data_IF_850627542664
#
_entry.id   IF_850627542664
#
_cell.length_a   1.000
_cell.length_b   1.000
_cell.length_c   1.000
_cell.angle_alpha   90.00
_cell.angle_beta   90.00
_cell.angle_gamma   90.00
#
_symmetry.space_group_name_H-M   'P 1'
#
loop_
_entity.id
_entity.type
_entity.pdbx_description
1 polymer ?
#
# COMPACT_ATOMS: atom_id res chain seq x y z
N UNK A 1 3.63 6.06 9.92
CA UNK A 1 3.88 5.59 8.69
C UNK A 1 3.66 6.72 7.86
N UNK A 2 4.85 6.46 6.98
CA UNK A 2 5.07 8.21 5.61
C UNK A 2 5.14 7.36 4.54
N UNK A 3 5.08 6.39 4.52
CA UNK A 3 5.27 5.41 3.22
C UNK A 3 4.83 3.95 3.48
N UNK A 4 3.68 2.96 2.31
CA UNK A 4 3.30 1.84 2.39
C UNK A 4 2.94 1.07 1.04
N UNK A 5 4.17 0.76 0.33
CA UNK A 5 4.45 -0.09 -0.71
C UNK A 5 4.31 -1.68 -1.06
N UNK A 6 3.25 -1.74 -2.06
CA UNK A 6 3.35 -3.15 -2.01
C UNK A 6 2.70 -3.33 -3.53
N UNK A 7 3.51 -4.41 -4.01
CA UNK A 7 2.63 -5.29 -5.61
C UNK A 7 2.74 -6.60 -5.77
N UNK A 8 1.91 -6.76 -5.51
CA UNK A 8 2.01 -8.93 -5.93
C UNK A 8 3.29 -9.03 -6.76
N UNK A 9 3.69 -9.80 -6.24
CA UNK A 9 4.89 -10.51 -7.25
C UNK A 9 5.32 -11.82 -7.11
N UNK A 10 4.50 -12.51 -5.88
CA UNK A 10 4.51 -14.13 -5.35
C UNK A 10 3.82 -14.27 -4.55
N UNK A 11 2.55 -15.13 -3.96
CA UNK A 11 1.78 -15.86 -3.34
C UNK A 11 2.34 -15.81 -2.11
N UNK A 12 3.62 -16.57 -1.86
CA UNK A 12 4.31 -16.66 -0.89
C UNK A 12 4.98 -15.59 0.25
N UNK A 13 5.60 -15.02 -0.55
CA UNK A 13 6.68 -13.93 -0.10
C UNK A 13 6.15 -12.38 -0.97
N UNK A 14 5.23 -12.12 -0.15
CA UNK A 14 4.97 -10.40 -0.65
C UNK A 14 6.29 -9.82 0.16
N UNK A 15 6.51 -9.03 -0.56
CA UNK A 15 7.15 -7.67 0.12
C UNK A 15 6.62 -6.75 0.14
N UNK A 16 6.63 -5.96 1.19
CA UNK A 16 6.09 -4.09 1.66
C UNK A 16 7.69 -3.58 2.12
N UNK A 17 7.00 -2.77 0.93
CA UNK A 17 8.31 -1.17 1.38
C UNK A 17 7.68 -0.30 2.36
N UNK A 18 8.25 0.17 3.40
CA UNK A 18 7.29 0.51 4.37
C UNK A 18 8.63 1.85 5.36
N UNK A 19 8.32 2.86 5.29
CA UNK A 19 8.99 4.38 5.46
C UNK A 19 7.69 4.32 6.90
N UNK A 20 8.96 4.41 8.00
CA UNK A 20 8.24 4.80 9.43
C UNK A 20 9.01 6.02 9.65
N UNK A 21 8.61 7.12 10.26
CA UNK A 21 9.16 8.12 11.07
C UNK A 21 9.04 8.26 12.41
N UNK A 22 10.26 8.47 12.95
CA UNK A 22 10.63 8.68 14.51
C UNK A 22 11.11 9.74 14.73
N UNK A 23 10.68 9.52 16.16
CA UNK A 23 10.80 10.49 17.00
C UNK A 23 11.59 10.51 18.18
N UNK A 24 12.03 8.89 18.49
CA UNK A 24 13.23 8.85 19.17
C UNK A 24 14.54 8.16 18.57
N UNK A 25 14.41 8.39 17.27
CA UNK A 25 15.88 8.27 16.60
C UNK A 25 16.21 6.55 16.24
N UNK A 26 17.25 6.20 16.81
CA UNK A 26 18.01 4.69 16.50
C UNK A 26 17.66 3.67 17.37
N UNK A 27 16.92 4.21 18.79
CA UNK A 27 16.48 3.42 20.12
C UNK A 27 15.14 3.12 19.47
N UNK A 28 13.96 3.82 18.86
CA UNK A 28 12.66 3.31 18.47
C UNK A 28 13.03 2.22 17.06
N UNK A 29 14.04 2.90 16.65
CA UNK A 29 14.13 1.93 15.33
C UNK A 29 14.68 0.58 15.56
N UNK A 30 15.30 0.61 17.25
CA UNK A 30 15.47 -1.37 17.44
C UNK A 30 14.46 -1.80 17.57
N UNK A 31 13.51 -0.96 18.59
CA UNK A 31 11.95 -0.99 18.88
C UNK A 31 11.08 -1.70 18.48
N UNK A 32 10.98 -1.16 16.88
CA UNK A 32 10.54 -1.44 15.66
C UNK A 32 10.85 -2.77 15.06
N UNK A 33 11.77 -3.05 14.93
CA UNK A 33 12.35 -4.61 14.16
C UNK A 33 12.42 -5.01 15.47
N UNK A 34 12.46 -5.40 16.34
CA UNK A 34 12.48 -6.45 17.37
C UNK A 34 11.11 -6.64 17.24
N UNK A 35 10.09 -5.94 17.45
CA UNK A 35 8.49 -6.01 17.24
C UNK A 35 8.24 -6.84 16.26
N UNK A 36 8.89 -6.58 14.84
CA UNK A 36 8.45 -7.05 13.85
C UNK A 36 8.72 -8.84 13.66
N UNK A 37 10.40 -8.69 14.03
CA UNK A 37 11.10 -9.81 14.12
C UNK A 37 10.55 -11.05 15.45
N UNK A 38 9.71 -10.28 16.40
CA UNK A 38 8.65 -10.97 17.47
C UNK A 38 7.47 -11.68 16.55
N UNK A 39 6.83 -10.97 15.47
CA UNK A 39 5.79 -10.66 14.88
C UNK A 39 5.87 -11.81 13.94
N UNK A 40 7.16 -12.66 13.87
CA UNK A 40 7.48 -13.32 12.67
C UNK A 40 7.65 -12.91 11.17
N UNK A 41 8.02 -12.06 11.28
CA UNK A 41 7.98 -10.83 9.88
C UNK A 41 9.60 -10.92 9.23
N UNK A 42 9.93 -11.44 8.42
CA UNK A 42 11.56 -11.45 7.49
C UNK A 42 11.33 -9.46 7.47
N UNK A 43 12.48 -8.83 8.33
CA UNK A 43 12.39 -7.89 8.22
C UNK A 43 13.84 -7.59 7.70
N UNK A 44 14.30 -6.23 6.61
CA UNK A 44 15.56 -5.85 6.46
C UNK A 44 15.57 -4.44 6.30
N UNK A 45 16.71 -4.11 7.20
CA UNK A 45 16.31 -2.78 7.61
C UNK A 45 17.32 -2.11 6.30
N UNK A 46 16.61 -0.95 5.68
CA UNK A 46 17.12 0.32 4.80
C UNK A 46 17.48 1.34 5.21
N UNK A 47 17.56 1.50 6.65
CA UNK A 47 17.67 3.24 7.02
C UNK A 47 18.94 3.44 6.87
N UNK A 48 19.90 2.80 6.41
CA UNK A 48 21.29 3.49 6.16
C UNK A 48 21.47 3.12 4.29
N UNK A 49 20.99 2.43 3.45
CA UNK A 49 20.74 2.06 2.25
C UNK A 49 20.19 3.55 1.01
N UNK A 50 21.64 4.46 0.73
CA UNK A 50 21.28 5.56 -0.17
C UNK A 50 20.56 5.00 -1.62
N UNK A 51 20.29 3.68 -2.14
CA UNK A 51 20.05 3.44 -3.57
C UNK A 51 18.58 3.25 -2.72
N UNK A 52 18.05 2.57 -1.78
CA UNK A 52 16.91 2.45 -1.36
C UNK A 52 15.51 4.09 -1.10
N UNK A 53 16.75 4.56 -0.76
CA UNK A 53 16.29 6.16 -0.12
C UNK A 53 15.95 6.99 -1.59
N UNK A 54 16.85 7.01 -2.22
CA UNK A 54 17.02 8.29 -3.69
C UNK A 54 16.16 7.34 -4.81
N UNK A 55 16.27 5.77 -4.98
CA UNK A 55 15.67 5.58 -6.01
C UNK A 55 14.55 4.30 -5.79
N UNK A 56 14.88 3.25 -4.66
CA UNK A 56 14.13 2.06 -5.03
C UNK A 56 12.38 2.51 -4.83
N UNK A 57 12.72 3.33 -3.44
CA UNK A 57 10.96 4.06 -2.94
C UNK A 57 10.17 4.50 -3.98
N UNK A 58 10.77 5.23 -5.04
CA UNK A 58 9.87 5.91 -5.89
C UNK A 58 9.90 4.65 -6.85
N UNK A 59 9.87 3.23 -7.03
CA UNK A 59 10.39 2.15 -7.91
C UNK A 59 9.64 0.90 -7.93
N UNK A 60 9.02 0.84 -6.37
CA UNK A 60 8.52 0.36 -6.13
C UNK A 60 6.99 0.04 -6.37
N UNK A 61 6.24 -0.86 -7.03
CA UNK A 61 4.98 -0.92 -7.69
C UNK A 61 5.22 -1.73 -9.09
N UNK A 62 5.90 -1.44 -10.19
CA UNK A 62 5.95 -2.42 -11.14
C UNK A 62 4.62 -2.74 -11.85
N UNK A 63 5.14 -3.98 -12.98
CA UNK A 63 3.98 -5.37 -12.72
C UNK A 63 4.05 -6.10 -12.31
N UNK A 64 2.91 -7.18 -12.03
CA UNK A 64 2.92 -8.44 -10.91
C UNK A 64 3.51 -9.31 -12.06
N UNK A 65 3.93 -10.28 -11.29
CA UNK A 65 4.72 -11.58 -12.07
C UNK A 65 3.61 -12.45 -12.99
N UNK A 66 2.67 -12.34 -12.93
CA UNK A 66 1.15 -13.22 -13.98
C UNK A 66 0.24 -12.02 -14.00
N UNK A 67 -0.17 -12.46 -15.01
CA UNK A 67 -1.49 -11.75 -15.43
C UNK A 67 -2.61 -11.65 -14.19
N UNK A 68 -3.13 -10.54 -13.84
CA UNK A 68 -4.38 -10.06 -12.86
C UNK A 68 -5.64 -9.89 -13.07
N UNK A 69 -6.51 -10.17 -12.91
CA UNK A 69 -7.51 -9.74 -13.42
C UNK A 69 -8.60 -8.54 -12.15
N UNK A 70 -7.81 -7.29 -12.18
CA UNK A 70 -7.34 -6.66 -11.23
C UNK A 70 -8.27 -5.08 -11.32
N UNK A 71 -9.12 -4.47 -10.65
CA UNK A 71 -9.26 -2.79 -10.27
C UNK A 71 -8.43 -1.74 -9.70
N UNK A 72 -8.33 -0.27 -10.20
CA UNK A 72 -7.39 0.08 -9.30
C UNK A 72 -8.01 1.10 -8.76
N UNK A 73 -8.32 1.46 -7.80
CA UNK A 73 -9.21 2.49 -7.33
C UNK A 73 -7.86 3.38 -6.54
N UNK A 74 -8.30 4.83 -6.74
CA UNK A 74 -7.43 6.20 -6.07
C UNK A 74 -8.35 6.25 -4.81
N UNK A 75 -7.63 6.81 -3.84
CA UNK A 75 -8.55 7.03 -2.38
C UNK A 75 -8.11 8.28 -2.20
N UNK A 76 -8.70 9.38 -1.40
CA UNK A 76 -8.17 10.36 -0.65
C UNK A 76 -9.10 10.75 0.71
N UNK A 77 -8.43 11.12 1.56
CA UNK A 77 -8.82 10.76 2.87
C UNK A 77 -7.82 11.75 4.01
N UNK A 78 -8.59 12.83 4.78
CA UNK A 78 -8.26 13.85 5.38
C UNK A 78 -7.23 12.77 6.09
N UNK A 79 -5.69 13.56 6.08
CA UNK A 79 -4.38 13.04 7.00
C UNK A 79 -4.52 12.77 8.48
N UNK A 80 -4.40 12.39 8.89
CA UNK A 80 -4.60 12.11 10.67
C UNK A 80 -4.00 10.85 11.15
N UNK A 81 -3.34 10.91 12.25
CA UNK A 81 -2.66 9.39 13.12
C UNK A 81 -3.60 8.10 13.08
N UNK A 82 -3.00 7.78 12.42
CA UNK A 82 -3.78 6.14 12.12
C UNK A 82 -5.02 6.19 10.90
N UNK A 83 -5.20 7.48 10.40
CA UNK A 83 -6.04 7.11 8.92
C UNK A 83 -5.70 6.05 8.05
N UNK A 84 -4.64 5.61 7.84
CA UNK A 84 -4.23 4.45 6.87
C UNK A 84 -4.70 2.77 7.94
N UNK A 85 -4.02 2.81 8.94
CA UNK A 85 -4.72 1.75 9.48
C UNK A 85 -6.69 1.87 9.88
N UNK A 86 -7.00 2.78 9.62
CA UNK A 86 -8.42 2.76 9.71
C UNK A 86 -8.99 2.42 8.53
N UNK A 87 -8.24 3.14 7.46
CA UNK A 87 -8.79 2.57 5.95
C UNK A 87 -8.53 0.99 5.71
N UNK A 88 -7.81 0.26 6.30
CA UNK A 88 -7.28 -1.28 5.91
C UNK A 88 -8.30 -2.11 6.68
N UNK A 89 -8.94 -1.44 8.26
CA UNK A 89 -9.56 -1.89 8.88
C UNK A 89 -10.90 -1.57 8.09
N UNK A 90 -11.15 -1.06 7.71
CA UNK A 90 -12.66 -0.85 7.08
C UNK A 90 -12.87 -1.07 5.64
N UNK A 91 -11.79 -1.46 4.95
CA UNK A 91 -11.54 -2.15 3.77
C UNK A 91 -11.90 -3.80 3.62
N UNK A 92 -11.07 -4.22 5.03
CA UNK A 92 -11.07 -5.29 5.65
C UNK A 92 -10.30 -6.27 4.65
N UNK A 93 -10.56 -7.94 5.12
CA UNK A 93 -10.09 -8.93 4.58
C UNK A 93 -10.80 -9.46 3.17
N UNK A 94 -11.67 -9.09 3.14
CA UNK A 94 -12.86 -9.49 2.00
C UNK A 94 -12.08 -9.38 0.63
N UNK A 95 -11.19 -8.79 0.19
CA UNK A 95 -10.57 -8.62 -1.07
C UNK A 95 -9.00 -8.76 -1.11
N UNK A 96 -8.70 -9.59 -2.26
CA UNK A 96 -7.18 -9.51 -2.10
C UNK A 96 -6.69 -8.38 -2.76
N UNK A 97 -5.67 -7.40 -2.15
CA UNK A 97 -5.23 -6.60 -2.46
C UNK A 97 -4.03 -7.06 -3.23
N UNK A 98 -3.88 -6.84 -4.47
CA UNK A 98 -2.86 -6.61 -5.59
C UNK A 98 -1.89 -5.56 -6.07
N UNK A 99 -1.77 -4.35 -5.45
CA UNK A 99 -1.34 -3.27 -5.30
C UNK A 99 -1.81 -2.28 -4.29
N UNK A 100 -0.61 -1.57 -3.70
CA UNK A 100 -1.30 -0.92 -2.51
C UNK A 100 -0.11 0.15 -2.73
N UNK A 101 -0.44 1.67 -2.99
CA UNK A 101 0.86 2.70 -2.53
C UNK A 101 0.27 3.65 -1.98
N UNK A 102 1.35 4.03 -0.70
CA UNK A 102 0.43 5.12 0.18
C UNK A 102 1.69 5.90 0.61
N UNK A 103 1.90 7.29 0.67
CA UNK A 103 2.60 7.98 0.21
C UNK A 103 2.03 9.72 1.61
N UNK A 104 2.47 9.66 2.59
CA UNK A 104 2.52 10.95 3.20
C UNK A 104 2.87 11.95 2.48
N UNK A 105 2.04 13.19 1.71
CA UNK A 105 2.78 14.21 1.41
C UNK A 105 3.30 15.44 1.91
N UNK A 106 2.96 15.51 3.76
CA UNK A 106 2.75 16.22 3.95
C UNK A 106 1.59 17.65 3.85
N UNK A 107 0.89 16.86 3.39
CA UNK A 107 -0.86 17.73 3.01
C UNK A 107 -1.59 17.59 3.75
N UNK A 108 -2.85 17.96 3.87
CA UNK A 108 -4.18 18.12 4.53
C UNK A 108 -4.44 16.91 3.74
N UNK A 109 -4.07 15.84 3.15
CA UNK A 109 -4.82 14.63 2.46
C UNK A 109 -3.85 13.80 2.29
N UNK A 110 -3.72 11.94 2.50
CA UNK A 110 -3.61 11.25 2.40
C UNK A 110 -4.12 10.60 0.94
N UNK A 111 -3.25 10.15 0.39
CA UNK A 111 -3.55 9.50 -1.13
C UNK A 111 -3.08 7.90 -1.19
N UNK A 112 -4.08 7.07 -1.70
CA UNK A 112 -4.37 5.49 -1.44
C UNK A 112 -4.10 5.26 -2.88
N UNK A 113 -3.72 4.39 -3.46
CA UNK A 113 -3.19 3.70 -4.91
C UNK A 113 -3.98 2.11 -4.76
N UNK A 114 -4.80 1.81 -4.93
CA UNK A 114 -5.04 0.41 -4.32
C UNK A 114 -5.16 -0.57 -5.52
N UNK A 115 -4.91 -1.59 -6.15
CA UNK A 115 -5.98 -2.31 -6.96
C UNK A 115 -6.15 -3.65 -6.41
N UNK A 116 -7.04 -4.32 -6.99
CA UNK A 116 -7.99 -5.17 -6.22
C UNK A 116 -8.37 -6.28 -6.84
N UNK A 117 -7.92 -7.22 -6.51
CA UNK A 117 -8.09 -8.55 -7.45
C UNK A 117 -9.48 -9.20 -7.53
N UNK A 118 -10.23 -8.71 -8.28
CA UNK A 118 -11.65 -9.21 -7.83
C UNK A 118 -12.50 -9.93 -9.14
N UNK A 119 -13.38 -10.71 -8.76
CA UNK A 119 -14.06 -12.10 -9.67
C UNK A 119 -15.00 -11.32 -10.44
N UNK A 120 -15.57 -11.94 -11.81
CA UNK A 120 -16.38 -11.36 -12.98
C UNK A 120 -17.38 -11.11 -12.12
N UNK A 121 -17.95 -10.58 -10.70
CA UNK A 121 -19.07 -9.98 -10.34
C UNK A 121 -19.10 -9.96 -8.85
N UNK A 122 -18.67 -9.08 -8.20
CA UNK A 122 -18.73 -8.44 -6.87
C UNK A 122 -19.25 -7.16 -6.70
N UNK A 123 -20.80 -8.00 -6.30
CA UNK A 123 -21.55 -6.72 -5.95
C UNK A 123 -21.55 -5.88 -5.14
N UNK A 124 -21.13 -6.87 -3.59
CA UNK A 124 -20.53 -5.95 -2.28
C UNK A 124 -19.46 -5.09 -2.42
N UNK A 125 -18.44 -4.74 -3.50
CA UNK A 125 -17.77 -4.44 -3.55
C UNK A 125 -17.88 -2.70 -3.66
N UNK A 126 -18.73 -2.36 -4.44
CA UNK A 126 -18.77 -0.90 -4.33
C UNK A 126 -19.49 -0.34 -3.42
N UNK A 127 -20.53 -1.46 -2.72
CA UNK A 127 -20.93 -1.31 -1.35
C UNK A 127 -20.21 -1.02 -0.22
N UNK A 128 -19.30 -1.63 -0.02
CA UNK A 128 -18.35 -1.19 0.76
C UNK A 128 -17.05 -0.58 0.33
N UNK A 129 -17.02 0.01 -0.30
CA UNK A 129 -16.10 1.53 -1.34
C UNK A 129 -17.10 2.41 -0.42
N UNK A 130 -18.03 2.26 -0.47
CA UNK A 130 -18.95 3.83 -0.02
C UNK A 130 -19.54 3.63 1.49
N UNK A 131 -19.17 2.58 1.63
CA UNK A 131 -19.30 2.43 3.38
C UNK A 131 -17.61 3.15 4.02
N UNK A 132 -16.66 3.11 3.50
CA UNK A 132 -15.53 4.05 4.01
C UNK A 132 -15.99 5.44 4.16
N UNK A 133 -16.35 6.03 3.52
CA UNK A 133 -17.41 7.02 3.57
C UNK A 133 -15.58 8.30 2.84
N UNK A 134 -15.04 7.48 1.63
CA UNK A 134 -14.26 8.22 1.51
C UNK A 134 -13.99 8.29 -0.32
N UNK A 135 -13.89 9.79 -0.47
CA UNK A 135 -13.81 10.22 -1.61
C UNK A 135 -12.52 8.67 -2.50
N UNK A 136 -13.88 7.96 -3.55
CA UNK A 136 -12.48 7.02 -4.15
C UNK A 136 -13.34 6.80 -6.23
N UNK A 137 -11.78 6.80 -6.52
CA UNK A 137 -12.10 7.05 -7.78
C UNK A 137 -11.84 5.38 -8.82
N UNK A 138 -12.65 5.13 -9.74
CA UNK A 138 -11.83 3.97 -10.66
C UNK A 138 -10.85 4.42 -11.41
N UNK A 139 -10.06 4.34 -11.25
CA UNK A 139 -8.38 4.12 -12.46
C UNK A 139 -8.17 3.15 -13.52
N UNK A 140 -8.87 2.02 -13.06
CA UNK A 140 -8.71 0.81 -13.97
C UNK A 140 -8.20 0.93 -15.23
N UNK A 141 -9.08 2.03 -16.04
CA UNK A 141 -8.94 2.46 -17.25
C UNK A 141 -7.91 3.35 -17.58
N UNK A 142 -6.92 3.55 -16.73
CA UNK A 142 -5.99 5.03 -16.66
C UNK A 142 -4.94 4.30 -17.03
N UNK A 143 -4.42 5.33 -18.41
CA UNK A 143 -3.39 4.61 -19.40
C UNK A 143 -1.98 4.35 -18.58
N UNK A 144 -1.63 5.25 -17.41
CA UNK A 144 -0.33 4.85 -17.01
C UNK A 144 -0.89 3.68 -16.23
N UNK A 145 -1.71 3.09 -15.21
CA UNK A 145 -1.99 2.00 -14.88
C UNK A 145 -1.78 0.89 -16.23
N UNK A 146 -2.32 0.98 -17.12
CA UNK A 146 -2.29 0.23 -17.67
C UNK A 146 -0.97 -0.07 -18.87
N UNK A 147 0.63 0.79 -19.37
CA UNK A 147 1.34 1.00 -19.67
C UNK A 147 2.70 0.26 -18.60
N UNK A 148 2.17 0.48 -16.93
CA UNK A 148 3.70 0.38 -16.30
C UNK A 148 3.03 -0.13 -15.44
N UNK A 149 1.90 -0.53 -14.84
CA UNK A 149 1.07 -1.37 -13.51
C UNK A 149 0.62 -2.58 -14.54
N UNK A 150 -0.23 -2.59 -15.31
CA UNK A 150 -1.19 -3.51 -15.19
C UNK A 150 -0.14 -4.82 -16.46
N UNK A 151 -0.49 -6.03 -15.79
CA UNK A 151 0.29 -7.14 -16.41
C UNK A 151 -0.68 -8.16 -16.17
#
# INVERSE_FOLDING_TARGET
MTEFNYRFADAKDACIFVGVRLSRGVEERKEILNLLHEGGYSVVDLSDDEMAKLHVRYMVGGRPSKPLKERLFSFEFPESPGALLKFLHTLGTHWNISLFHYRSHGTDYGRVLAAFELGEHEPDFETRLNELGYECHDETHNPAFRFFLAG
#
